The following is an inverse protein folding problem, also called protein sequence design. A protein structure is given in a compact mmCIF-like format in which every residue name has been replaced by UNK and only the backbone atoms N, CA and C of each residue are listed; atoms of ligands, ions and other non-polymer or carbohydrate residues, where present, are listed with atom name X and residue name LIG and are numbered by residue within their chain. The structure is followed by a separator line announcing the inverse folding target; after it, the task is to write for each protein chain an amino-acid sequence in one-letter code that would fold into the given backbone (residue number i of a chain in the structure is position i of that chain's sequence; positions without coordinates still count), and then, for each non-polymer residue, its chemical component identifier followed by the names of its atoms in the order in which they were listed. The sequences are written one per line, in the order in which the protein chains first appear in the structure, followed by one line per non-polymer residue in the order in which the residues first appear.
data_IF_988773626566
#
_entry.id   IF_988773626566
#
_cell.length_a   1.000
_cell.length_b   1.000
_cell.length_c   1.000
_cell.angle_alpha   90.00
_cell.angle_beta   90.00
_cell.angle_gamma   90.00
#
_symmetry.space_group_name_H-M   'P 1'
#
loop_
_entity.id
_entity.type
_entity.pdbx_description
1 polymer ?
#
# COMPACT_ATOMS: atom_id res chain seq x y z
N UNK A 1 -9.29 -25.37 -39.99
CA UNK A 1 -7.91 -24.81 -40.10
C UNK A 1 -7.79 -23.09 -39.94
N UNK A 2 -7.81 -22.46 -40.88
CA UNK A 2 -7.73 -20.72 -40.06
C UNK A 2 -8.40 -20.49 -39.27
N UNK A 3 -9.74 -20.91 -39.18
CA UNK A 3 -10.93 -20.28 -38.12
C UNK A 3 -9.73 -20.66 -36.80
N UNK A 4 -10.20 -21.89 -36.06
CA UNK A 4 -9.65 -22.79 -35.04
C UNK A 4 -8.13 -22.01 -34.57
N UNK A 5 -7.03 -21.37 -35.45
CA UNK A 5 -5.92 -20.84 -35.37
C UNK A 5 -6.20 -19.28 -34.85
N UNK A 6 -6.82 -18.51 -35.53
CA UNK A 6 -7.50 -17.02 -35.14
C UNK A 6 -8.42 -16.98 -34.09
N UNK A 7 -8.94 -18.11 -33.29
CA UNK A 7 -9.94 -18.53 -32.11
C UNK A 7 -8.59 -19.05 -30.74
N UNK A 8 -8.00 -19.28 -31.46
CA UNK A 8 -6.51 -20.04 -30.45
C UNK A 8 -5.73 -18.83 -30.01
N UNK A 9 -5.64 -17.48 -31.10
CA UNK A 9 -4.85 -16.59 -31.11
C UNK A 9 -5.40 -15.70 -30.03
N UNK A 10 -7.05 -15.40 -30.06
CA UNK A 10 -7.41 -14.33 -29.35
C UNK A 10 -7.82 -14.93 -27.81
N UNK A 11 -7.70 -16.47 -27.61
CA UNK A 11 -7.54 -16.90 -26.21
C UNK A 11 -6.39 -16.69 -25.60
N UNK A 12 -5.03 -17.09 -26.51
CA UNK A 12 -3.60 -16.56 -25.39
C UNK A 12 -3.57 -15.30 -25.70
N UNK A 13 -4.37 -14.16 -26.50
CA UNK A 13 -4.42 -12.58 -26.23
C UNK A 13 -5.12 -12.30 -24.72
N UNK A 14 -6.32 -12.63 -24.78
CA UNK A 14 -7.02 -12.89 -23.01
C UNK A 14 -6.49 -13.22 -22.09
N UNK A 15 -5.40 -14.22 -22.21
CA UNK A 15 -5.02 -15.06 -21.30
C UNK A 15 -3.55 -13.82 -20.84
N UNK A 16 -3.07 -13.18 -21.39
CA UNK A 16 -1.65 -12.47 -21.83
C UNK A 16 -2.62 -11.58 -20.96
N UNK A 17 -3.54 -10.79 -21.64
CA UNK A 17 -4.10 -9.30 -21.06
C UNK A 17 -4.51 -9.81 -19.38
N UNK A 18 -4.58 -10.92 -19.27
CA UNK A 18 -5.32 -11.27 -17.72
C UNK A 18 -4.12 -10.98 -16.59
N UNK A 19 -2.88 -12.12 -17.61
CA UNK A 19 -1.68 -11.94 -16.49
C UNK A 19 -0.72 -10.51 -16.63
N UNK A 20 -0.69 -9.82 -17.15
CA UNK A 20 -0.43 -8.34 -17.70
C UNK A 20 -1.19 -7.55 -16.58
N UNK A 21 -2.29 -7.39 -16.60
CA UNK A 21 -3.52 -7.22 -15.11
C UNK A 21 -2.79 -7.37 -14.20
N UNK A 22 -2.55 -8.41 -13.68
CA UNK A 22 -2.66 -9.09 -12.56
C UNK A 22 -1.07 -8.59 -11.94
N UNK A 23 0.02 -9.06 -13.01
CA UNK A 23 1.34 -8.81 -12.80
C UNK A 23 1.20 -7.30 -11.86
N UNK A 24 0.58 -6.11 -12.87
CA UNK A 24 0.89 -4.79 -12.80
C UNK A 24 0.07 -4.04 -11.39
N UNK A 25 -1.32 -4.93 -11.19
CA UNK A 25 -1.56 -4.69 -9.81
C UNK A 25 -0.93 -5.48 -9.02
N UNK A 26 -0.37 -6.57 -8.75
CA UNK A 26 0.14 -7.29 -7.69
C UNK A 26 1.94 -6.28 -7.59
N UNK A 27 2.69 -5.67 -8.53
CA UNK A 27 3.61 -5.01 -8.27
C UNK A 27 3.32 -3.95 -7.27
N UNK A 28 2.72 -3.07 -7.88
CA UNK A 28 1.99 -2.28 -7.21
C UNK A 28 1.68 -2.26 -5.71
N UNK A 29 0.58 -3.14 -5.36
CA UNK A 29 0.65 -3.77 -4.15
C UNK A 29 1.63 -3.80 -2.89
N UNK A 30 2.62 -4.88 -3.77
CA UNK A 30 4.31 -5.21 -3.26
C UNK A 30 5.06 -4.25 -3.18
N UNK A 31 4.91 -2.97 -3.94
CA UNK A 31 5.64 -1.81 -3.68
C UNK A 31 5.55 -0.65 -2.62
N UNK A 32 3.62 -0.77 -2.16
CA UNK A 32 3.06 -0.21 -1.47
C UNK A 32 2.43 -0.75 0.08
N UNK A 33 1.42 -1.24 0.33
CA UNK A 33 0.73 -2.18 1.53
C UNK A 33 2.03 -2.96 2.00
N UNK A 34 2.38 -3.71 1.19
CA UNK A 34 2.89 -4.77 1.54
C UNK A 34 4.96 -4.56 1.66
N UNK A 35 5.09 -3.20 1.69
CA UNK A 35 6.38 -2.71 2.20
C UNK A 35 6.55 -1.98 3.34
N UNK A 36 7.25 -2.43 4.15
CA UNK A 36 7.36 -1.53 5.61
C UNK A 36 8.32 -0.54 5.17
N UNK A 37 9.44 -0.57 4.48
CA UNK A 37 9.52 0.80 3.79
C UNK A 37 8.86 1.78 3.17
N UNK A 38 7.80 1.52 2.68
CA UNK A 38 6.82 2.63 2.05
C UNK A 38 6.07 2.97 2.92
N UNK A 39 5.47 2.08 3.73
CA UNK A 39 4.51 2.65 5.00
C UNK A 39 5.60 3.60 6.14
N UNK A 40 6.44 3.42 6.16
CA UNK A 40 7.19 4.53 6.85
C UNK A 40 7.60 5.73 6.37
N UNK A 41 7.86 5.84 4.81
CA UNK A 41 8.06 6.51 4.19
C UNK A 41 6.48 7.51 4.13
N UNK A 42 5.29 6.41 4.11
CA UNK A 42 3.95 7.63 4.54
C UNK A 42 3.60 8.06 5.68
N UNK A 43 4.10 7.69 6.89
CA UNK A 43 4.01 8.05 8.25
C UNK A 43 4.67 9.31 8.06
N UNK A 44 5.80 9.87 7.63
CA UNK A 44 6.70 10.64 7.18
C UNK A 44 6.28 11.63 6.57
N UNK A 45 5.50 11.37 5.87
CA UNK A 45 4.79 12.32 4.54
C UNK A 45 3.88 13.00 5.37
N UNK A 46 2.95 12.34 5.91
CA UNK A 46 1.88 13.20 6.72
C UNK A 46 2.11 13.43 7.83
N UNK A 47 2.89 13.25 8.65
CA UNK A 47 3.55 13.61 9.68
C UNK A 47 2.65 13.26 11.16
N UNK A 48 2.39 11.80 10.38
CA UNK A 48 1.84 11.08 11.42
C UNK A 48 2.56 11.28 12.94
N UNK A 49 3.83 10.71 13.17
CA UNK A 49 4.29 11.12 14.48
C UNK A 49 3.85 12.11 14.95
N UNK A 50 3.71 13.14 14.19
CA UNK A 50 3.77 14.48 15.27
C UNK A 50 2.04 15.07 15.60
N UNK A 51 1.15 14.00 14.68
CA UNK A 51 -0.28 14.05 15.09
C UNK A 51 -0.35 13.21 16.15
N UNK A 52 0.21 11.96 15.80
CA UNK A 52 -0.37 11.16 17.44
C UNK A 52 0.11 11.64 18.48
N UNK A 53 1.54 12.60 18.44
CA UNK A 53 2.36 12.88 20.03
C UNK A 53 1.03 14.06 20.50
N UNK A 54 0.55 15.43 19.49
CA UNK A 54 -0.85 15.88 19.54
C UNK A 54 -1.62 14.99 20.54
N UNK A 55 -2.36 14.14 19.90
CA UNK A 55 -3.46 13.13 20.57
C UNK A 55 -2.87 12.31 21.51
N UNK A 56 -1.83 12.11 21.93
CA UNK A 56 -1.67 11.61 23.16
C UNK A 56 -1.28 12.34 24.31
N UNK A 57 -1.06 13.98 23.36
CA UNK A 57 -1.32 15.27 25.00
C UNK A 57 -2.15 15.37 25.38
N UNK A 58 -3.40 15.55 24.01
CA UNK A 58 -4.49 15.97 24.49
C UNK A 58 -5.66 14.26 25.19
N UNK A 59 -4.78 13.11 24.76
CA UNK A 59 -5.35 12.71 25.59
C UNK A 59 -4.82 12.33 27.07
N UNK A 60 -3.81 12.91 27.56
CA UNK A 60 -3.54 12.74 28.81
C UNK A 60 -4.18 13.81 29.57
N UNK A 61 -3.99 15.69 29.17
CA UNK A 61 -5.46 16.21 29.52
C UNK A 61 -6.47 16.02 29.91
N UNK A 62 -7.24 14.94 28.99
CA UNK A 62 -8.48 14.64 29.61
C UNK A 62 -9.01 13.74 31.05
N UNK A 63 -7.33 13.24 31.12
CA UNK A 63 -7.71 12.60 32.97
C UNK A 63 -6.91 13.46 34.17
N UNK A 64 -6.32 14.70 33.74
CA UNK A 64 -5.89 15.71 34.25
C UNK A 64 -6.96 16.31 35.35
N UNK A 65 -8.11 16.55 34.68
CA UNK A 65 -9.25 17.69 35.30
C UNK A 65 -9.74 16.49 36.38
N UNK A 66 -9.80 14.87 36.02
CA UNK A 66 -10.72 13.88 37.41
C UNK A 66 -9.53 13.59 38.40
N UNK A 67 -8.28 14.11 38.05
CA UNK A 67 -7.10 13.72 38.90
C UNK A 67 -7.10 14.69 40.44
N UNK A 68 -7.42 15.93 40.24
CA UNK A 68 -7.18 16.96 40.96
C UNK A 68 -5.80 17.66 40.81
N UNK A 69 -4.70 16.93 40.17
CA UNK A 69 -3.70 17.52 40.10
C UNK A 69 -3.38 18.47 39.07
N UNK A 70 -2.58 19.21 39.40
CA UNK A 70 -2.55 20.57 38.17
C UNK A 70 -1.25 20.25 36.97
N UNK A 71 -2.13 20.67 36.01
CA UNK A 71 -1.51 20.58 34.71
C UNK A 71 0.08 20.60 34.39
N UNK A 72 0.49 20.98 35.01
CA UNK A 72 2.19 20.79 35.08
C UNK A 72 2.53 19.38 35.33
N UNK A 73 2.38 18.72 36.23
CA UNK A 73 2.64 17.47 36.12
C UNK A 73 2.59 16.59 34.63
N UNK A 74 1.79 17.16 33.99
CA UNK A 74 1.99 16.16 32.00
C UNK A 74 3.26 16.89 31.54
N UNK A 75 3.63 17.83 32.02
CA UNK A 75 4.93 18.36 31.35
C UNK A 75 5.81 17.44 30.96
N UNK A 76 6.57 16.79 29.91
CA UNK A 76 8.03 16.52 29.23
C UNK A 76 7.63 14.72 30.07
N UNK A 77 6.32 14.48 30.00
CA UNK A 77 6.46 12.73 30.07
C UNK A 77 6.41 12.10 28.94
N UNK A 78 5.80 12.41 27.98
CA UNK A 78 6.02 11.60 26.20
C UNK A 78 7.32 12.94 25.74
N UNK A 79 7.48 12.23 24.41
CA UNK A 79 7.76 12.87 23.72
C UNK A 79 7.50 12.80 21.98
N UNK A 80 7.95 13.03 21.45
CA UNK A 80 7.45 13.13 19.23
C UNK A 80 8.52 11.69 19.43
N UNK A 81 10.02 11.45 19.47
CA UNK A 81 10.61 10.80 19.54
C UNK A 81 10.61 9.60 20.32
N UNK A 82 9.87 9.73 21.51
CA UNK A 82 9.23 8.37 22.02
C UNK A 82 8.28 7.66 21.20
N UNK A 83 7.01 8.44 20.82
CA UNK A 83 6.00 7.81 19.55
C UNK A 83 6.28 7.47 18.75
N UNK A 84 7.12 8.30 17.76
CA UNK A 84 8.25 7.77 17.01
C UNK A 84 8.45 6.18 16.79
N UNK A 85 9.26 6.09 17.92
CA UNK A 85 9.77 4.75 18.05
C UNK A 85 8.90 3.59 18.78
N UNK A 86 8.25 3.92 19.30
CA UNK A 86 7.01 3.20 19.54
C UNK A 86 5.99 2.68 18.30
N UNK A 87 5.73 3.35 17.83
CA UNK A 87 4.82 2.81 16.30
C UNK A 87 5.88 2.20 15.24
N UNK A 88 7.39 2.84 15.78
CA UNK A 88 8.22 1.84 14.40
C UNK A 88 8.49 0.60 14.84
N UNK A 89 8.37 0.15 15.99
CA UNK A 89 8.21 -0.77 16.82
C UNK A 89 6.70 -1.72 16.57
N UNK A 90 5.94 -1.11 16.31
CA UNK A 90 4.34 -1.64 16.10
C UNK A 90 4.18 -2.12 15.01
N UNK A 91 5.35 -1.12 13.82
CA UNK A 91 5.24 -1.54 12.45
C UNK A 91 6.25 -2.78 12.27
N UNK A 92 7.50 -2.59 12.70
CA UNK A 92 8.51 -3.75 12.49
C UNK A 92 8.06 -5.30 13.20
N UNK A 93 7.07 -5.58 14.49
CA UNK A 93 6.07 -6.22 15.15
C UNK A 93 5.38 -6.55 13.46
N UNK A 94 4.53 -5.92 12.83
CA UNK A 94 3.50 -6.46 11.60
C UNK A 94 4.92 -7.04 10.76
N UNK A 95 5.86 -6.52 10.25
CA UNK A 95 6.12 -6.83 8.55
C UNK A 95 7.67 -7.46 8.97
N UNK A 96 8.20 -8.10 10.47
CA UNK A 96 9.18 -8.47 10.85
C UNK A 96 8.87 -9.83 11.09
N UNK A 97 7.94 -9.61 12.54
CA UNK A 97 7.08 -10.49 13.45
C UNK A 97 8.20 -10.54 14.83
N UNK A 98 8.54 -9.08 14.74
CA UNK A 98 9.12 -9.31 16.31
C UNK A 98 8.28 -9.02 17.23
N UNK A 99 8.14 -9.77 17.91
CA UNK A 99 7.32 -9.22 19.80
C UNK A 99 7.63 -8.59 20.56
N UNK A 100 8.52 -7.48 20.15
CA UNK A 100 8.95 -6.40 20.92
C UNK A 100 7.20 -5.31 21.26
N UNK A 101 7.14 -5.64 23.20
CA UNK A 101 6.24 -4.56 23.74
C UNK A 101 6.70 -3.14 23.70
N UNK A 102 5.74 -2.42 23.74
CA UNK A 102 5.46 -1.20 24.10
C UNK A 102 5.98 -0.76 25.95
N UNK A 103 6.72 -0.16 26.00
CA UNK A 103 7.49 0.32 27.10
C UNK A 103 7.10 1.41 27.42
N UNK A 104 6.36 1.64 28.70
CA UNK A 104 5.93 2.83 29.18
C UNK A 104 6.23 3.23 30.07
N UNK A 105 7.41 2.73 31.00
CA UNK A 105 8.44 2.41 32.03
C UNK A 105 8.49 4.48 32.21
N UNK A 106 9.33 5.17 30.88
CA UNK A 106 9.59 6.40 30.93
C UNK A 106 8.56 7.28 31.31
N UNK A 107 7.20 6.91 30.86
CA UNK A 107 5.88 7.91 30.97
C UNK A 107 5.84 7.96 32.31
N UNK A 108 5.28 7.40 33.09
CA UNK A 108 5.35 6.33 34.36
C UNK A 108 6.42 7.17 35.03
N UNK A 109 7.59 7.24 34.96
CA UNK A 109 8.73 7.20 36.07
C UNK A 109 8.63 9.10 36.25
N UNK A 110 8.81 9.41 34.61
CA UNK A 110 8.70 11.30 34.43
C UNK A 110 7.45 11.80 35.23
N UNK A 111 5.77 10.94 34.68
CA UNK A 111 4.70 11.55 35.34
C UNK A 111 4.83 11.06 36.88
N UNK A 112 5.32 10.48 37.75
CA UNK A 112 5.91 10.13 38.99
C UNK A 112 6.82 10.72 39.86
N UNK A 113 7.51 11.61 39.14
CA UNK A 113 8.98 12.43 39.66
C UNK A 113 7.89 13.98 39.53
N UNK A 114 6.92 13.66 38.51
CA UNK A 114 6.70 15.29 38.67
C UNK A 114 5.57 15.76 39.53
N UNK A 115 4.85 14.69 39.68
CA UNK A 115 3.87 14.69 41.03
C UNK A 115 4.72 14.35 42.38
N UNK A 116 5.29 13.67 42.71
CA UNK A 116 6.20 14.16 43.67
C UNK A 116 7.13 14.83 44.42
N UNK A 117 7.52 15.66 43.01
CA UNK A 117 7.99 16.80 43.54
C UNK A 117 6.69 18.46 43.95
N UNK A 118 5.57 17.85 43.57
CA UNK A 118 4.73 18.75 44.10
C UNK A 118 4.34 18.30 45.63
N UNK A 119 4.86 17.52 46.32
CA UNK A 119 4.77 17.07 47.26
C UNK A 119 3.19 16.46 48.01
N UNK A 120 2.23 16.12 47.01
CA UNK A 120 1.06 15.83 46.97
C UNK A 120 0.45 14.54 47.54
N UNK A 121 1.23 13.97 47.27
CA UNK A 121 1.30 12.25 47.57
C UNK A 121 1.53 11.89 49.17
N UNK A 122 0.61 11.04 49.31
CA UNK A 122 -0.31 10.36 51.00
C UNK A 122 -0.57 9.27 50.76
N UNK A 123 -0.33 8.56 52.40
CA UNK A 123 -0.50 6.95 52.23
C UNK A 123 -2.18 7.21 51.79
N UNK A 124 -3.07 8.31 51.61
CA UNK A 124 -4.67 7.90 51.34
C UNK A 124 -4.68 7.87 50.02
N UNK A 125 -4.04 9.10 49.11
CA UNK A 125 -4.28 9.21 48.13
C UNK A 125 -2.89 8.22 46.77
N UNK A 126 -2.30 7.35 47.69
CA UNK A 126 -1.14 6.51 46.89
C UNK A 126 -1.86 5.83 45.74
N UNK A 127 -2.63 4.94 45.76
CA UNK A 127 -3.48 3.96 45.04
C UNK A 127 -3.96 4.94 43.79
N UNK A 128 -4.72 6.46 44.18
CA UNK A 128 -5.42 6.91 43.03
C UNK A 128 -4.55 7.61 42.15
N UNK A 129 -3.53 7.86 42.94
CA UNK A 129 -2.34 8.41 41.99
C UNK A 129 -1.76 7.61 40.82
N UNK A 130 -1.98 6.21 41.23
CA UNK A 130 -1.10 5.40 40.52
C UNK A 130 -2.10 4.51 39.36
N UNK A 131 -3.37 4.41 39.78
CA UNK A 131 -4.43 4.31 39.03
C UNK A 131 -4.11 5.41 37.60
N UNK A 132 -4.03 6.79 38.30
CA UNK A 132 -3.92 8.03 37.24
C UNK A 132 -3.14 7.64 36.54
N UNK A 133 -1.63 7.73 36.99
CA UNK A 133 -0.57 7.03 36.23
C UNK A 133 -0.43 5.75 35.27
N UNK A 134 -1.79 4.50 35.71
CA UNK A 134 -2.04 3.81 34.69
C UNK A 134 -2.61 4.47 33.65
N UNK A 135 -4.14 4.95 34.00
CA UNK A 135 -4.39 5.29 33.09
C UNK A 135 -4.30 6.37 31.87
N UNK A 136 -2.52 7.36 32.34
CA UNK A 136 -2.10 7.84 31.30
C UNK A 136 -1.25 7.02 30.74
N UNK A 137 -0.75 5.95 31.16
CA UNK A 137 0.27 5.08 29.97
C UNK A 137 -0.90 4.44 29.23
N UNK A 138 -2.07 3.85 29.67
CA UNK A 138 -2.81 3.32 28.72
C UNK A 138 -3.64 4.06 27.66
N UNK A 139 -3.67 5.34 28.48
CA UNK A 139 -4.08 6.55 27.06
C UNK A 139 -3.13 6.76 26.21
N UNK A 140 -1.77 6.63 26.46
CA UNK A 140 -0.80 6.79 25.39
C UNK A 140 -0.53 5.32 25.05
N UNK A 141 -0.76 4.29 25.33
CA UNK A 141 -1.21 2.66 24.23
C UNK A 141 -2.52 3.18 22.90
N UNK A 142 -2.75 3.48 23.41
CA UNK A 142 -4.29 3.78 22.69
C UNK A 142 -4.32 4.94 21.86
N UNK A 143 -3.22 5.83 22.40
CA UNK A 143 -2.69 7.13 21.07
C UNK A 143 -2.44 6.81 19.89
N UNK A 144 -1.07 5.79 20.10
CA UNK A 144 -0.41 5.14 19.26
C UNK A 144 -0.85 3.72 18.67
N UNK A 145 -2.12 3.26 18.38
CA UNK A 145 -2.76 2.15 18.56
C UNK A 145 -1.76 0.88 18.90
N UNK A 146 -1.12 0.75 19.88
CA UNK A 146 -0.94 -0.49 20.48
C UNK A 146 -1.93 -1.55 20.45
N UNK A 147 -1.88 -2.58 19.73
CA UNK A 147 -2.81 -3.90 19.62
C UNK A 147 -2.26 -5.37 19.50
N UNK A 148 -3.25 -6.00 20.93
CA UNK A 148 -3.02 -7.24 20.35
C UNK A 148 -2.94 -7.74 18.95
N UNK A 149 -3.45 -7.05 17.94
CA UNK A 149 -3.78 -7.57 16.53
C UNK A 149 -2.27 -7.89 15.96
N UNK A 150 -0.83 -7.16 16.21
CA UNK A 150 0.12 -7.12 15.69
C UNK A 150 0.54 -8.51 15.00
N UNK A 151 0.28 -9.63 16.19
CA UNK A 151 0.95 -10.79 15.59
C UNK A 151 -0.11 -11.58 14.69
N UNK A 152 -1.63 -11.01 14.76
CA UNK A 152 -2.87 -11.64 13.91
C UNK A 152 -2.45 -11.16 12.20
N UNK A 153 -1.98 -9.69 12.31
CA UNK A 153 -1.97 -8.92 10.99
C UNK A 153 -0.24 -9.47 10.54
N UNK A 154 0.76 -9.35 11.51
CA UNK A 154 1.88 -10.63 10.61
C UNK A 154 1.33 -12.10 9.78
N UNK A 155 0.73 -12.65 11.07
CA UNK A 155 0.81 -14.05 10.33
C UNK A 155 -0.56 -13.97 8.84
N UNK A 156 -1.33 -12.77 8.79
CA UNK A 156 -1.92 -12.39 7.37
C UNK A 156 -0.96 -11.46 6.17
N UNK A 157 0.15 -10.98 6.91
CA UNK A 157 0.90 -10.52 6.36
C UNK A 157 1.60 -11.79 5.41
N UNK A 158 2.47 -12.64 6.62
CA UNK A 158 3.12 -13.72 5.97
C UNK A 158 2.47 -14.72 5.30
N UNK A 159 0.84 -14.93 5.49
CA UNK A 159 0.32 -15.99 4.07
C UNK A 159 0.22 -15.31 3.12
N UNK A 160 -0.26 -14.19 3.22
CA UNK A 160 -0.41 -13.25 1.91
C UNK A 160 0.88 -13.13 1.35
N UNK A 161 1.73 -12.57 1.59
CA UNK A 161 2.96 -13.14 0.93
C UNK A 161 3.69 -13.90 -0.11
N UNK A 162 3.18 -15.36 1.13
CA UNK A 162 3.85 -16.59 0.67
C UNK A 162 2.86 -17.07 -0.59
N UNK A 163 1.46 -16.61 -0.23
CA UNK A 163 0.35 -17.31 -1.35
C UNK A 163 1.02 -15.85 -2.86
N UNK A 164 1.32 -14.78 -2.34
CA UNK A 164 1.62 -13.94 -3.73
C UNK A 164 2.88 -14.21 -4.74
N UNK A 165 3.79 -14.82 -3.80
CA UNK A 165 4.62 -15.29 -4.55
C UNK A 165 4.86 -16.90 -5.11
N UNK A 166 4.20 -17.51 -4.85
CA UNK A 166 3.58 -19.19 -5.76
C UNK A 166 2.82 -18.55 -6.53
N UNK A 167 1.53 -17.59 -6.25
CA UNK A 167 1.32 -17.20 -8.03
C UNK A 167 2.28 -16.51 -8.71
N UNK A 168 3.13 -15.79 -8.28
CA UNK A 168 3.65 -15.21 -9.53
C UNK A 168 4.68 -16.00 -10.10
N UNK A 169 5.57 -17.11 -9.31
CA UNK A 169 5.88 -18.45 -10.15
C UNK A 169 5.25 -18.50 -11.61
N UNK A 170 3.78 -19.00 -11.17
CA UNK A 170 2.73 -19.52 -12.06
C UNK A 170 2.46 -18.30 -13.10
N UNK A 171 2.31 -17.38 -12.74
CA UNK A 171 2.03 -16.13 -13.82
C UNK A 171 3.40 -16.05 -14.63
N UNK A 172 4.12 -16.02 -13.74
CA UNK A 172 5.54 -15.85 -15.33
C UNK A 172 5.52 -17.06 -15.91
N UNK A 173 5.58 -18.15 -15.45
CA UNK A 173 5.44 -19.31 -16.69
C UNK A 173 4.36 -19.21 -17.69
N UNK A 174 3.20 -19.05 -16.99
CA UNK A 174 2.18 -18.65 -18.27
C UNK A 174 1.87 -17.67 -19.18
N UNK A 175 2.69 -16.68 -18.41
CA UNK A 175 3.21 -15.27 -19.60
C UNK A 175 4.16 -15.73 -20.33
N UNK A 176 5.24 -16.45 -20.12
CA UNK A 176 6.42 -17.04 -21.34
C UNK A 176 5.78 -17.68 -22.12
N UNK A 177 4.72 -19.01 -22.09
CA UNK A 177 4.42 -19.62 -22.56
C UNK A 177 3.41 -18.81 -23.76
N UNK A 178 2.55 -18.25 -23.19
CA UNK A 178 1.65 -17.54 -24.04
C UNK A 178 2.69 -16.26 -24.99
N UNK A 179 3.33 -15.67 -24.82
CA UNK A 179 4.31 -14.77 -25.56
C UNK A 179 4.79 -15.84 -26.72
N UNK A 180 5.50 -17.35 -26.41
CA UNK A 180 6.01 -18.34 -27.17
C UNK A 180 5.14 -18.72 -28.21
N UNK A 181 3.86 -19.08 -28.06
CA UNK A 181 2.55 -19.31 -28.23
C UNK A 181 2.56 -18.22 -29.48
N UNK A 182 1.96 -17.43 -28.80
CA UNK A 182 1.56 -15.90 -29.75
C UNK A 182 3.08 -15.47 -30.96
N UNK A 183 4.24 -16.00 -30.70
CA UNK A 183 5.19 -15.84 -31.91
C UNK A 183 4.95 -16.81 -32.76
N UNK A 184 4.48 -18.31 -32.13
CA UNK A 184 4.76 -19.20 -33.70
C UNK A 184 3.47 -19.03 -34.48
N UNK A 185 2.29 -18.55 -33.63
CA UNK A 185 0.88 -18.65 -34.55
C UNK A 185 1.66 -16.99 -35.86
N UNK A 186 2.45 -16.56 -35.76
CA UNK A 186 2.72 -14.96 -36.02
C UNK A 186 3.84 -15.02 -36.60
N UNK A 187 4.54 -16.40 -37.22
CA UNK A 187 6.27 -16.71 -37.28
C UNK A 187 6.00 -15.81 -38.99
N UNK A 188 5.53 -16.10 -39.49
CA UNK A 188 5.62 -15.78 -41.25
C UNK A 188 4.86 -14.26 -41.39
N UNK A 189 4.42 -13.84 -39.84
CA UNK A 189 4.48 -11.94 -40.70
C UNK A 189 4.56 -11.48 -38.84
N UNK A 190 6.30 -11.19 -38.82
CA UNK A 190 6.65 -10.52 -37.54
C UNK A 190 5.68 -9.18 -37.10
N UNK A 191 5.57 -8.69 -38.06
CA UNK A 191 4.92 -7.15 -37.79
C UNK A 191 2.95 -7.75 -37.08
N UNK A 192 2.59 -8.45 -37.55
CA UNK A 192 1.50 -9.13 -36.37
C UNK A 192 1.68 -9.22 -35.31
N UNK A 193 3.00 -9.60 -34.58
CA UNK A 193 3.11 -9.45 -33.50
C UNK A 193 2.91 -8.61 -32.83
N UNK A 194 3.68 -7.06 -33.50
CA UNK A 194 3.32 -6.34 -32.78
C UNK A 194 1.84 -5.39 -32.59
N UNK A 195 1.29 -5.45 -33.91
CA UNK A 195 -0.26 -5.70 -33.71
C UNK A 195 -0.80 -5.93 -32.68
N UNK A 196 -0.24 -7.41 -32.36
CA UNK A 196 -1.06 -7.86 -31.00
C UNK A 196 -0.57 -7.66 -29.96
N UNK A 197 0.28 -7.23 -29.98
CA UNK A 197 1.33 -6.63 -28.64
C UNK A 197 0.37 -5.46 -28.19
N UNK A 198 0.36 -4.65 -29.46
CA UNK A 198 -0.73 -3.07 -29.10
C UNK A 198 -1.89 -3.82 -28.96
N UNK A 199 -2.78 -4.51 -29.29
CA UNK A 199 -4.25 -4.87 -28.85
C UNK A 199 -3.90 -5.47 -26.88
N UNK A 200 -3.05 -6.11 -26.86
CA UNK A 200 -3.18 -6.41 -25.47
C UNK A 200 -2.50 -5.74 -24.43
N UNK A 201 -1.80 -4.69 -24.93
CA UNK A 201 -1.56 -3.38 -24.34
C UNK A 201 -2.59 -2.36 -23.69
N UNK A 202 -3.04 -2.03 -25.04
CA UNK A 202 -4.26 -1.56 -25.29
C UNK A 202 -5.41 -2.03 -24.27
N UNK A 203 -5.59 -3.15 -24.66
CA UNK A 203 -6.83 -4.11 -23.31
C UNK A 203 -6.02 -4.07 -22.26
N UNK A 204 -5.08 -4.02 -21.86
CA UNK A 204 -4.36 -3.93 -20.70
C UNK A 204 -4.75 -2.78 -19.53
N UNK A 205 -4.62 -1.54 -20.16
CA UNK A 205 -4.94 -0.72 -20.20
C UNK A 205 -6.55 0.16 -19.61
N UNK A 206 -7.29 -0.13 -20.76
CA UNK A 206 -8.49 -0.04 -21.00
C UNK A 206 -9.17 -0.75 -19.43
N UNK A 207 -9.09 -2.25 -19.22
CA UNK A 207 -9.16 -2.93 -18.04
C UNK A 207 -9.11 -2.05 -16.70
N UNK A 208 -7.14 -1.52 -16.98
CA UNK A 208 -6.65 -0.92 -15.95
C UNK A 208 -7.93 0.27 -15.21
N UNK A 209 -8.20 1.37 -15.77
CA UNK A 209 -9.22 2.37 -15.93
C UNK A 209 -10.20 2.21 -15.98
N UNK A 210 -10.99 0.97 -16.26
CA UNK A 210 -12.19 0.46 -15.83
C UNK A 210 -12.28 0.04 -14.25
N UNK A 211 -11.28 -0.90 -13.76
CA UNK A 211 -11.17 -0.87 -12.84
C UNK A 211 -11.12 -0.30 -11.72
N UNK A 212 -10.28 1.16 -11.86
CA UNK A 212 -9.91 2.10 -10.69
C UNK A 212 -11.09 2.98 -10.84
N UNK A 213 -12.15 2.96 -12.31
CA UNK A 213 -13.01 4.10 -11.99
C UNK A 213 -14.24 3.22 -10.95
N UNK A 214 -14.41 2.23 -11.12
CA UNK A 214 -15.14 1.46 -10.44
C UNK A 214 -15.12 1.45 -9.26
N UNK A 215 -13.63 0.98 -9.09
CA UNK A 215 -13.75 0.90 -7.58
C UNK A 215 -14.06 2.76 -6.80
N UNK A 216 -13.66 3.31 -7.34
CA UNK A 216 -13.80 5.00 -7.00
C UNK A 216 -15.36 5.37 -6.66
N UNK A 217 -16.42 4.82 -7.58
CA UNK A 217 -17.60 4.74 -7.61
C UNK A 217 -18.27 4.13 -6.65
N UNK A 218 -17.60 3.55 -6.30
CA UNK A 218 -18.67 2.26 -5.08
C UNK A 218 -18.02 2.39 -3.84
N UNK A 219 -16.36 3.21 -3.30
CA UNK A 219 -15.63 3.01 -2.39
C UNK A 219 -15.25 5.17 -2.03
N UNK A 220 -16.16 5.58 -1.02
CA UNK A 220 -15.59 6.95 -0.73
C UNK A 220 -14.63 6.73 0.25
N UNK A 221 -13.35 6.96 -0.75
CA UNK A 221 -11.91 6.79 -0.10
C UNK A 221 -11.84 8.20 0.73
N UNK A 222 -12.22 9.21 0.29
CA UNK A 222 -12.34 10.44 1.34
C UNK A 222 -12.51 10.79 2.48
N UNK A 223 -13.90 9.51 2.92
CA UNK A 223 -14.50 9.61 4.21
C UNK A 223 -13.93 8.56 4.86
N UNK A 224 -12.90 7.49 4.33
CA UNK A 224 -12.57 6.46 5.54
C UNK A 224 -12.19 7.08 6.91
N UNK A 225 -12.85 6.62 8.11
CA UNK A 225 -12.40 7.13 9.30
C UNK A 225 -12.20 6.00 9.59
N UNK A 226 -10.98 5.83 10.74
CA UNK A 226 -10.61 4.40 11.54
C UNK A 226 -9.41 4.94 12.55
N UNK A 227 -9.93 5.04 13.39
CA UNK A 227 -9.14 4.62 14.49
C UNK A 227 -9.21 6.57 15.31
N UNK A 228 -8.25 7.37 14.60
CA UNK A 228 -8.40 8.65 14.94
C UNK A 228 -7.62 9.12 13.48
N UNK A 229 -7.88 10.78 13.47
CA UNK A 229 -7.65 11.68 12.40
C UNK A 229 -6.01 11.29 11.79
N UNK A 230 -5.06 11.00 12.22
CA UNK A 230 -3.77 10.88 11.88
C UNK A 230 -3.80 9.86 11.08
N UNK A 231 -4.42 8.40 11.80
CA UNK A 231 -4.31 7.27 11.04
C UNK A 231 -5.12 7.03 9.48
N UNK A 232 -6.68 7.85 10.02
CA UNK A 232 -7.77 8.24 8.57
C UNK A 232 -7.07 8.91 7.81
N UNK A 233 -6.47 10.14 7.82
CA UNK A 233 -5.51 10.47 6.80
C UNK A 233 -4.35 9.65 6.07
N UNK A 234 -3.16 9.16 6.90
CA UNK A 234 -2.08 8.81 5.97
C UNK A 234 -3.28 7.20 5.25
N UNK A 235 -4.08 6.75 5.79
CA UNK A 235 -4.42 5.48 5.02
C UNK A 235 -5.23 6.19 3.74
N UNK A 236 -6.03 7.33 3.75
CA UNK A 236 -6.90 8.06 2.77
C UNK A 236 -4.95 8.50 1.74
N UNK A 237 -4.41 8.69 2.07
CA UNK A 237 -3.66 8.92 1.21
C UNK A 237 -2.87 7.69 0.25
N UNK A 238 -2.57 6.78 1.20
CA UNK A 238 -2.15 5.44 0.82
C UNK A 238 -2.86 4.90 -0.13
N UNK A 239 -3.93 4.99 -0.08
CA UNK A 239 -4.97 4.31 -0.91
C UNK A 239 -4.91 5.31 -2.10
N UNK A 240 -4.74 6.33 -2.32
CA UNK A 240 -5.38 7.44 -3.17
C UNK A 240 -3.68 7.11 -3.62
N UNK A 241 -2.48 7.03 -3.46
CA UNK A 241 -1.06 6.67 -4.18
C UNK A 241 -1.18 5.64 -4.80
N UNK A 242 -1.70 4.67 -4.24
CA UNK A 242 -1.98 3.10 -4.66
C UNK A 242 -2.58 3.33 -6.11
N UNK A 243 -3.96 3.76 -6.15
CA UNK A 243 -4.84 4.19 -7.09
C UNK A 243 -4.39 4.89 -8.58
N UNK A 244 -3.63 6.24 -7.94
CA UNK A 244 -2.23 6.51 -8.59
C UNK A 244 -1.26 6.00 -9.32
N UNK A 245 -0.20 5.22 -9.28
CA UNK A 245 0.20 4.52 -9.10
C UNK A 245 -0.59 3.28 -9.76
N UNK A 246 -1.44 2.85 -10.18
CA UNK A 246 -2.59 1.74 -11.09
C UNK A 246 -2.64 2.46 -12.38
N UNK A 247 -3.28 4.05 -11.86
CA UNK A 247 -3.65 4.49 -13.55
C UNK A 247 -2.22 4.75 -14.37
N UNK A 248 -1.13 5.57 -13.13
CA UNK A 248 0.10 5.54 -14.09
C UNK A 248 0.54 4.54 -15.52
N UNK A 249 0.15 3.20 -14.13
CA UNK A 249 0.98 2.03 -15.18
C UNK A 249 0.13 2.14 -16.49
N UNK A 250 -1.47 2.26 -16.23
CA UNK A 250 -2.73 2.16 -17.39
C UNK A 250 -2.22 3.37 -18.36
N UNK A 251 -1.56 4.55 -18.22
CA UNK A 251 -1.30 5.60 -18.83
C UNK A 251 -0.33 5.14 -19.78
N UNK A 252 0.93 4.55 -19.27
CA UNK A 252 2.37 4.31 -19.75
C UNK A 252 1.85 3.22 -20.56
N UNK A 253 0.96 2.05 -20.54
CA UNK A 253 0.98 1.26 -21.11
C UNK A 253 -0.05 1.68 -22.70
N UNK A 254 -1.12 2.33 -22.30
CA UNK A 254 -1.97 3.18 -23.24
C UNK A 254 -0.42 3.81 -24.54
N UNK A 255 0.19 4.78 -23.88
CA UNK A 255 1.33 5.35 -24.80
C UNK A 255 1.80 4.32 -25.80
N UNK A 256 2.52 3.39 -24.95
CA UNK A 256 3.55 2.05 -25.64
C UNK A 256 2.26 1.77 -26.62
N UNK A 257 1.24 1.30 -26.31
CA UNK A 257 0.13 0.44 -27.18
C UNK A 257 0.17 1.02 -28.35
N UNK A 258 -0.23 2.93 -28.31
CA UNK A 258 -0.27 3.69 -29.39
C UNK A 258 1.14 3.57 -30.02
N UNK A 259 2.35 3.85 -30.10
CA UNK A 259 3.52 3.47 -30.60
C UNK A 259 3.32 2.04 -31.53
N UNK A 260 3.30 1.05 -30.96
CA UNK A 260 3.23 -0.20 -31.39
C UNK A 260 2.00 -0.34 -32.49
N UNK A 261 1.32 0.23 -32.42
CA UNK A 261 0.56 0.68 -33.78
C UNK A 261 1.08 1.52 -34.70
N UNK A 262 1.50 2.59 -34.16
CA UNK A 262 2.11 3.39 -35.61
C UNK A 262 3.17 2.72 -36.33
N UNK A 263 4.03 1.82 -35.95
CA UNK A 263 5.29 1.72 -36.11
C UNK A 263 4.26 0.18 -36.93
N UNK A 264 3.63 -0.26 -36.76
CA UNK A 264 2.95 -1.71 -37.28
C UNK A 264 2.47 -1.45 -38.80
N UNK A 265 1.80 -0.02 -38.65
CA UNK A 265 1.49 0.98 -40.05
C UNK A 265 2.44 1.00 -40.94
N UNK A 266 3.43 1.72 -40.12
CA UNK A 266 4.90 2.32 -41.06
C UNK A 266 4.85 0.93 -41.76
N UNK A 267 5.50 0.13 -41.24
CA UNK A 267 5.64 -1.37 -41.76
C UNK A 267 4.74 -1.89 -42.41
N UNK A 268 3.45 -1.97 -42.61
CA UNK A 268 2.77 -2.53 -43.38
C UNK A 268 2.85 -1.49 -44.69
N UNK A 269 2.46 -0.45 -44.34
CA UNK A 269 2.63 0.87 -45.96
C UNK A 269 4.05 0.40 -46.81
N UNK A 270 5.25 0.49 -45.94
CA UNK A 270 6.63 0.15 -46.51
C UNK A 270 6.37 -1.09 -47.54
N UNK A 271 6.10 -2.31 -47.19
CA UNK A 271 5.76 -3.64 -47.92
C UNK A 271 4.95 -3.54 -48.63
N UNK A 272 3.50 -2.82 -48.55
CA UNK A 272 2.77 -2.59 -49.88
C UNK A 272 3.09 -1.65 -51.12
N UNK A 273 4.18 -0.53 -50.37
CA UNK A 273 4.79 0.29 -51.43
C UNK A 273 6.07 -0.37 -52.05
N UNK A 274 7.05 -1.73 -51.91
CA UNK A 274 7.87 -2.14 -51.81
C UNK A 274 7.39 -3.11 -52.69
N UNK A 275 6.47 -4.01 -52.56
CA UNK A 275 5.50 -4.98 -53.65
C UNK A 275 4.77 -4.16 -54.78
N UNK A 276 4.14 -3.15 -55.03
CA UNK A 276 3.54 -2.21 -55.68
C UNK A 276 4.94 -1.83 -57.01
N UNK A 277 5.81 -1.67 -56.62
CA UNK A 277 7.01 -1.45 -57.79
C UNK A 277 7.54 -2.48 -58.13
N UNK A 278 7.58 -3.60 -57.40
CA UNK A 278 8.18 -5.13 -58.66
C UNK A 278 7.13 -6.15 -59.42
N UNK A 279 6.03 -4.86 -59.50
CA UNK A 279 5.07 -5.08 -61.17
C UNK A 279 4.95 -4.66 -62.33
N UNK A 280 5.89 -3.72 -61.98
CA UNK A 280 5.83 -2.91 -63.88
C UNK A 280 7.67 -2.71 -64.07
N UNK A 281 8.03 -4.08 -63.37
CA UNK A 281 9.84 -3.62 -64.07
C UNK A 281 9.46 -5.71 -64.83
#
# INVERSE_FOLDING_TARGET
MKIVIKFLKFIVMVILTLCLLFIFVRNTIISTILSQKYILKQLEKTEFYSEVYKIAEANFENYIDQSGLEENVLNNICTQEKVRKDINIIISNIYEGTNEEIDTTEIASKLNSNIDNLNVRTAKNSNAIDEFVNHICESYKEAIINTKYESQINGLYKKTTNILEKINKMLITVTIISIILLIIMNIKNISKILADFAIILLSTSFLQFIGINILKSKVDILNIKVFNDAFSKTIVIIVQDIFSKINTVGIIMFGISILFIIIYEIIVYYKMFKNGKRVKE
#
